data_IF_700676432946
#
_entry.id   IF_700676432946
#
_cell.length_a   1.000
_cell.length_b   1.000
_cell.length_c   1.000
_cell.angle_alpha   90.00
_cell.angle_beta   90.00
_cell.angle_gamma   90.00
#
_symmetry.space_group_name_H-M   'P 1'
#
loop_
_entity.id
_entity.type
_entity.pdbx_description
1 polymer ?
#
# COMPACT_ATOMS: atom_id res chain seq x y z
N UNK A 1 15.58 -21.53 -11.45
CA UNK A 1 14.83 -22.14 -9.96
C UNK A 1 16.06 -21.16 -9.11
N UNK A 2 17.18 -20.67 -9.15
CA UNK A 2 17.35 -20.20 -7.41
C UNK A 2 16.66 -18.48 -7.66
N UNK A 3 16.05 -17.79 -8.60
CA UNK A 3 15.62 -16.49 -8.34
C UNK A 3 14.25 -16.47 -8.03
N UNK A 4 13.59 -17.69 -8.65
CA UNK A 4 12.30 -17.99 -7.84
C UNK A 4 11.94 -18.19 -6.50
N UNK A 5 13.18 -18.95 -5.59
CA UNK A 5 13.49 -19.20 -4.46
C UNK A 5 13.40 -18.31 -3.66
N UNK A 6 14.30 -17.17 -4.36
CA UNK A 6 14.49 -15.76 -3.37
C UNK A 6 12.92 -14.80 -3.30
N UNK A 7 12.62 -14.78 -4.52
CA UNK A 7 11.63 -14.23 -4.37
C UNK A 7 10.19 -14.58 -3.91
N UNK A 8 10.07 -15.99 -3.85
CA UNK A 8 9.62 -16.73 -2.61
C UNK A 8 9.27 -16.14 -1.29
N UNK A 9 10.70 -16.64 -0.55
CA UNK A 9 11.44 -16.16 0.35
C UNK A 9 10.71 -15.14 0.66
N UNK A 10 11.50 -13.74 -0.47
CA UNK A 10 10.84 -12.04 0.00
C UNK A 10 9.31 -11.69 0.34
N UNK A 11 8.49 -12.18 -0.70
CA UNK A 11 7.35 -12.22 -0.53
C UNK A 11 6.51 -12.74 0.27
N UNK A 12 7.32 -13.65 0.82
CA UNK A 12 6.47 -14.61 2.24
C UNK A 12 6.97 -13.40 3.19
N UNK A 13 7.89 -13.51 3.71
CA UNK A 13 8.75 -12.16 4.87
C UNK A 13 7.97 -10.84 4.45
N UNK A 14 7.97 -10.24 3.16
CA UNK A 14 7.21 -8.89 3.45
C UNK A 14 5.31 -9.34 3.17
N UNK A 15 4.95 -10.50 3.29
CA UNK A 15 3.38 -10.99 3.80
C UNK A 15 3.65 -10.97 5.03
N UNK A 16 4.38 -11.63 5.70
CA UNK A 16 4.12 -12.12 7.24
C UNK A 16 4.43 -10.25 8.17
N UNK A 17 4.96 -9.78 7.71
CA UNK A 17 5.18 -7.80 8.19
C UNK A 17 4.28 -7.44 7.75
N UNK A 18 3.42 -7.94 6.86
CA UNK A 18 2.02 -7.26 6.23
C UNK A 18 0.84 -7.77 7.32
N UNK A 19 1.42 -8.81 6.96
CA UNK A 19 0.43 -9.51 8.05
C UNK A 19 -0.50 -9.41 9.52
N UNK A 20 1.09 -8.54 9.96
CA UNK A 20 0.89 -8.55 11.57
C UNK A 20 1.14 -7.21 11.42
N UNK A 21 1.57 -5.90 10.95
CA UNK A 21 1.00 -4.50 10.75
C UNK A 21 0.04 -3.75 10.74
N UNK A 22 -0.84 -4.93 9.67
CA UNK A 22 -1.17 -4.42 8.75
C UNK A 22 -1.27 -3.51 7.30
N UNK A 23 0.09 -2.83 7.25
CA UNK A 23 0.26 -2.41 6.22
C UNK A 23 2.22 -2.77 5.84
N UNK A 24 2.79 -2.06 4.98
CA UNK A 24 3.79 -2.36 4.56
C UNK A 24 4.57 -3.35 3.24
N UNK A 25 3.44 -3.90 2.98
CA UNK A 25 4.03 -5.15 1.65
C UNK A 25 4.50 -4.52 0.52
N UNK A 26 3.42 -3.60 0.30
CA UNK A 26 3.96 -2.97 -1.13
C UNK A 26 4.97 -2.00 -1.02
N UNK A 27 5.64 -1.23 0.24
CA UNK A 27 6.63 -0.67 0.00
C UNK A 27 7.90 -0.98 -0.10
N UNK A 28 7.66 -2.29 0.76
CA UNK A 28 9.10 -3.58 0.94
C UNK A 28 9.48 -4.06 -0.44
N UNK A 29 7.95 -4.68 -1.05
CA UNK A 29 8.14 -5.33 -2.60
C UNK A 29 8.16 -4.26 -3.39
N UNK A 30 7.97 -2.98 -3.60
CA UNK A 30 8.21 -2.32 -4.67
C UNK A 30 9.88 -2.03 -4.79
N UNK A 31 10.37 -1.76 -3.19
CA UNK A 31 11.27 -1.05 -3.21
C UNK A 31 12.57 -2.41 -3.73
N UNK A 32 12.14 -3.56 -3.41
CA UNK A 32 13.17 -4.70 -4.05
C UNK A 32 13.01 -4.65 -5.16
N UNK A 33 11.98 -4.72 -6.41
CA UNK A 33 11.35 -5.16 -7.40
C UNK A 33 12.41 -3.59 -8.22
N UNK A 34 11.95 -2.59 -7.56
CA UNK A 34 13.01 -1.33 -8.38
C UNK A 34 13.66 -1.93 -7.69
N UNK A 35 14.95 -2.76 -7.12
CA UNK A 35 16.34 -2.40 -6.58
C UNK A 35 16.48 -3.68 -7.74
N UNK A 36 15.83 -4.45 -8.24
CA UNK A 36 15.93 -5.39 -9.32
C UNK A 36 16.27 -4.76 -11.33
N UNK A 37 15.66 -3.43 -10.87
CA UNK A 37 15.85 -3.13 -12.05
C UNK A 37 14.37 -2.59 -12.90
N UNK A 38 13.47 -3.63 -12.20
CA UNK A 38 12.25 -2.94 -13.39
C UNK A 38 11.75 -1.49 -12.55
N UNK A 39 10.76 -1.32 -14.06
CA UNK A 39 10.25 -0.60 -14.06
C UNK A 39 9.47 0.02 -13.12
N UNK A 40 8.94 1.60 -12.94
CA UNK A 40 7.92 1.92 -11.45
C UNK A 40 6.65 1.27 -11.66
N UNK A 41 6.45 1.29 -13.27
CA UNK A 41 4.94 0.63 -13.62
C UNK A 41 4.46 -0.91 -13.27
N UNK A 42 5.84 -1.74 -14.10
CA UNK A 42 5.69 -3.33 -13.49
C UNK A 42 6.19 -3.27 -11.97
N UNK A 43 6.65 -2.70 -11.17
CA UNK A 43 6.94 -2.91 -9.90
C UNK A 43 5.36 -2.81 -8.84
N UNK A 44 4.84 -1.54 -9.35
CA UNK A 44 3.41 -1.30 -9.09
C UNK A 44 2.45 -2.34 -9.51
N UNK A 45 2.41 -2.70 -10.56
CA UNK A 45 1.13 -3.86 -11.33
C UNK A 45 1.68 -4.99 -10.21
N UNK A 46 2.84 -5.39 -10.58
CA UNK A 46 2.95 -6.65 -9.71
C UNK A 46 3.04 -6.78 -8.41
N UNK A 47 3.08 -5.60 -7.44
CA UNK A 47 2.94 -5.68 -6.21
C UNK A 47 1.38 -5.57 -5.89
N UNK A 48 0.33 -4.76 -6.48
CA UNK A 48 -1.02 -4.60 -6.83
C UNK A 48 -1.65 -6.16 -6.66
N UNK A 49 -1.37 -6.63 -8.07
CA UNK A 49 -1.70 -8.55 -8.29
C UNK A 49 -1.63 -8.93 -7.36
N UNK A 50 -0.24 -9.27 -6.75
CA UNK A 50 0.05 -10.18 -5.60
C UNK A 50 -0.65 -9.99 -4.06
N UNK A 51 -1.14 -8.56 -3.74
CA UNK A 51 -1.59 -7.91 -2.69
C UNK A 51 -3.36 -8.42 -3.28
N UNK A 52 -3.75 -8.27 -4.30
CA UNK A 52 -5.39 -8.41 -4.59
C UNK A 52 -5.60 -10.37 -3.84
N UNK A 53 -4.82 -11.25 -3.96
CA UNK A 53 -5.38 -12.35 -3.51
C UNK A 53 -5.09 -12.46 -1.86
N UNK A 54 -4.40 -11.78 -1.42
CA UNK A 54 -4.30 -11.81 0.28
C UNK A 54 -5.08 -10.60 0.91
N UNK A 55 -5.30 -9.68 0.32
CA UNK A 55 -6.41 -8.48 0.26
C UNK A 55 -7.95 -8.99 0.12
N UNK A 56 -8.61 -9.93 -0.62
CA UNK A 56 -9.43 -10.74 -0.88
C UNK A 56 -9.36 -11.63 0.04
N UNK A 57 -8.97 -12.74 0.73
CA UNK A 57 -9.28 -13.82 1.35
C UNK A 57 -9.33 -12.63 2.68
N UNK A 58 -8.62 -11.87 2.93
CA UNK A 58 -8.65 -11.67 4.72
C UNK A 58 -9.93 -10.42 4.31
N UNK A 59 -10.21 -9.87 3.56
CA UNK A 59 -11.33 -9.17 3.09
C UNK A 59 -13.20 -10.04 3.19
N UNK A 60 -13.01 -11.13 2.47
CA UNK A 60 -13.92 -12.00 3.04
C UNK A 60 -13.70 -12.79 4.32
N UNK A 61 -12.59 -12.65 5.10
CA UNK A 61 -12.58 -13.27 6.69
C UNK A 61 -13.21 -12.72 7.00
N UNK A 62 -12.96 -11.35 7.42
CA UNK A 62 -13.15 -9.98 8.21
C UNK A 62 -15.25 -9.76 8.11
N UNK A 63 -15.53 -10.25 6.70
CA UNK A 63 -16.80 -10.14 6.57
C UNK A 63 -18.08 -11.61 6.61
N UNK A 64 -17.14 -12.34 6.54
CA UNK A 64 -17.55 -13.84 7.36
C UNK A 64 -17.61 -13.36 9.02
N UNK A 65 -17.34 -12.93 9.61
CA UNK A 65 -16.70 -12.44 11.04
C UNK A 65 -17.68 -11.38 11.33
N UNK A 66 -18.27 -10.77 10.51
CA UNK A 66 -19.29 -9.95 10.71
C UNK A 66 -18.42 -8.60 11.01
N UNK A 67 -17.37 -8.34 10.73
CA UNK A 67 -16.33 -7.24 11.17
C UNK A 67 -16.85 -6.13 10.22
N UNK A 68 -17.09 -5.98 9.33
CA UNK A 68 -17.06 -4.96 8.18
C UNK A 68 -18.20 -3.84 8.01
N UNK A 69 -17.86 -2.54 8.55
CA UNK A 69 -18.82 -1.71 7.64
C UNK A 69 -18.74 -1.45 6.29
N UNK A 70 -20.02 -1.63 6.17
CA UNK A 70 -20.49 -1.16 4.46
C UNK A 70 -20.96 -0.02 3.99
N UNK A 71 -20.80 0.88 5.00
CA UNK A 71 -21.31 2.42 4.91
C UNK A 71 -19.34 3.22 4.72
N UNK A 72 -18.55 2.62 5.47
CA UNK A 72 -16.95 2.70 5.15
C UNK A 72 -16.52 2.42 4.21
N UNK A 73 -16.58 1.13 3.92
CA UNK A 73 -15.91 0.39 2.72
C UNK A 73 -16.67 1.36 1.15
N UNK A 74 -17.97 1.42 1.13
CA UNK A 74 -18.09 2.13 0.39
C UNK A 74 -17.40 3.87 -0.08
N UNK A 75 -17.65 4.56 1.22
CA UNK A 75 -17.08 5.99 1.41
C UNK A 75 -15.58 5.84 1.21
N UNK A 76 -14.78 4.98 1.58
CA UNK A 76 -13.48 4.87 1.38
C UNK A 76 -13.12 4.31 -0.36
N UNK A 77 -13.47 3.13 -0.25
CA UNK A 77 -13.58 2.28 -1.39
C UNK A 77 -13.70 2.75 -2.53
N UNK A 78 -14.80 3.79 -2.90
CA UNK A 78 -15.50 4.03 -4.01
C UNK A 78 -14.14 5.40 -4.81
N UNK A 79 -14.16 6.29 -3.63
CA UNK A 79 -12.57 6.99 -4.40
C UNK A 79 -11.62 6.52 -3.71
N UNK A 80 -11.24 5.67 -3.42
CA UNK A 80 -10.37 5.12 -3.35
C UNK A 80 -9.77 4.52 -4.96
N UNK A 81 -10.31 3.36 -5.01
CA UNK A 81 -10.45 3.07 -6.46
C UNK A 81 -10.48 4.16 -7.69
N UNK A 82 -11.35 5.04 -7.23
CA UNK A 82 -10.81 5.87 -8.53
C UNK A 82 -9.13 6.88 -8.27
N UNK A 83 -9.18 6.94 -6.69
CA UNK A 83 -7.87 7.43 -7.09
C UNK A 83 -6.75 6.27 -7.73
N UNK A 84 -6.82 5.17 -7.29
CA UNK A 84 -5.87 4.15 -7.69
C UNK A 84 -6.03 4.08 -9.50
N UNK A 85 -6.90 4.03 -9.77
CA UNK A 85 -7.10 3.89 -11.18
C UNK A 85 -6.41 5.10 -11.76
N UNK A 86 -6.91 6.73 -11.55
CA UNK A 86 -5.84 7.64 -11.82
C UNK A 86 -4.34 7.62 -11.63
N UNK A 87 -3.99 7.12 -10.52
CA UNK A 87 -2.57 6.65 -10.39
C UNK A 87 -2.11 6.19 -11.51
N UNK A 88 -2.61 5.13 -11.78
CA UNK A 88 -1.80 3.70 -11.90
C UNK A 88 -1.80 4.34 -13.83
N UNK A 89 -2.90 4.77 -14.22
CA UNK A 89 -3.07 5.56 -15.40
C UNK A 89 -2.10 6.63 -15.36
N UNK A 90 -1.76 7.65 -14.66
CA UNK A 90 -1.08 8.69 -14.53
C UNK A 90 0.85 7.74 -14.40
N UNK A 91 1.43 6.89 -13.94
CA UNK A 91 2.15 5.82 -13.17
C UNK A 91 2.78 5.27 -14.57
N UNK A 92 1.90 4.83 -15.09
CA UNK A 92 1.84 3.73 -16.89
C UNK A 92 2.32 5.05 -17.96
N UNK A 93 1.76 5.97 -18.02
CA UNK A 93 1.71 7.20 -18.94
C UNK A 93 3.09 7.81 -18.90
N UNK A 94 3.71 8.65 -17.85
CA UNK A 94 4.83 9.14 -17.85
C UNK A 94 6.09 7.80 -18.09
N UNK A 95 6.98 8.54 -18.68
CA UNK A 95 8.18 8.38 -18.71
C UNK A 95 9.30 7.35 -17.88
N UNK A 96 9.79 6.37 -17.79
CA UNK A 96 10.91 5.74 -16.39
C UNK A 96 11.42 6.61 -15.90
N UNK A 97 12.11 7.59 -16.29
CA UNK A 97 13.05 8.89 -15.85
C UNK A 97 12.03 9.53 -15.16
N UNK A 98 11.24 10.01 -15.24
CA UNK A 98 10.44 10.58 -14.38
C UNK A 98 9.42 10.12 -12.86
N UNK A 99 8.93 9.10 -13.58
CA UNK A 99 8.63 8.19 -12.62
C UNK A 99 9.48 7.41 -11.63
N UNK A 100 10.57 6.97 -11.82
CA UNK A 100 11.32 6.38 -11.26
C UNK A 100 11.49 7.29 -9.47
N UNK A 101 11.96 8.37 -9.88
CA UNK A 101 12.58 9.04 -8.70
C UNK A 101 11.73 9.81 -7.79
N UNK A 102 9.85 9.82 -8.58
CA UNK A 102 9.01 9.80 -7.79
C UNK A 102 8.33 9.05 -7.15
N UNK A 103 8.26 7.68 -7.30
CA UNK A 103 8.02 6.36 -6.87
C UNK A 103 9.05 6.10 -5.19
N UNK A 104 10.20 6.38 -5.96
CA UNK A 104 11.39 6.77 -4.84
C UNK A 104 11.51 7.56 -3.76
N UNK A 105 10.99 8.63 -4.03
CA UNK A 105 10.92 9.90 -3.45
C UNK A 105 9.52 9.43 -2.53
N UNK A 106 8.42 8.48 -2.85
CA UNK A 106 7.33 8.67 -2.11
C UNK A 106 7.92 7.35 -0.73
N UNK A 107 8.33 6.45 -1.72
CA UNK A 107 8.66 5.21 -0.60
C UNK A 107 9.90 5.63 0.64
N UNK A 108 10.71 6.26 0.05
CA UNK A 108 11.59 7.04 1.17
C UNK A 108 10.70 7.65 2.18
N UNK A 109 9.93 8.72 2.00
CA UNK A 109 9.46 9.90 2.79
C UNK A 109 8.80 8.71 3.45
N UNK A 110 7.52 7.77 3.09
CA UNK A 110 7.13 6.88 3.60
C UNK A 110 7.67 5.55 4.74
N UNK A 111 9.44 5.46 4.20
CA UNK A 111 9.89 4.92 5.03
C UNK A 111 10.87 5.75 6.26
N UNK A 112 10.98 6.74 5.81
CA UNK A 112 11.34 7.54 7.33
C UNK A 112 9.93 7.96 7.82
N UNK A 113 9.35 8.13 7.67
CA UNK A 113 7.78 8.71 8.28
C UNK A 113 7.73 7.16 9.45
N UNK A 114 7.50 5.91 8.75
CA UNK A 114 7.37 4.86 9.61
C UNK A 114 8.71 4.50 10.92
N UNK A 115 10.21 4.93 10.52
CA UNK A 115 11.20 4.68 11.57
C UNK A 115 10.94 5.66 12.30
N UNK A 116 10.80 7.03 11.88
CA UNK A 116 10.50 8.08 12.68
C UNK A 116 9.39 7.49 14.13
N UNK A 117 8.09 7.41 13.57
CA UNK A 117 7.12 7.33 14.34
C UNK A 117 7.35 6.21 14.71
N UNK A 118 7.85 4.84 14.50
CA UNK A 118 7.98 3.30 15.25
C UNK A 118 9.32 2.96 16.37
N UNK A 119 10.18 3.67 15.87
CA UNK A 119 11.87 3.79 15.98
C UNK A 119 11.81 4.72 17.13
N UNK A 120 11.97 6.01 17.18
CA UNK A 120 11.88 6.88 17.72
C UNK A 120 10.99 7.62 18.71
N UNK A 121 9.67 7.80 18.13
CA UNK A 121 8.73 8.62 18.65
C UNK A 121 7.80 7.35 19.74
N UNK A 122 8.31 6.07 19.89
CA UNK A 122 7.55 4.98 20.50
C UNK A 122 6.73 4.87 20.07
N UNK A 123 5.77 3.61 20.39
CA UNK A 123 4.25 3.50 20.37
C UNK A 123 3.38 4.10 20.15
N UNK A 124 1.88 4.68 19.82
CA UNK A 124 1.53 5.69 20.40
C UNK A 124 0.66 4.93 21.35
N UNK A 125 0.51 5.65 22.50
CA UNK A 125 -0.82 4.79 24.01
C UNK A 125 -1.74 5.01 22.86
N UNK A 126 -2.47 3.43 22.90
CA UNK A 126 -3.86 3.54 22.65
C UNK A 126 -5.10 4.33 23.19
N UNK A 127 -4.86 5.89 22.76
CA UNK A 127 -5.90 6.60 22.93
C UNK A 127 -7.15 6.33 22.09
N UNK A 128 -8.12 6.21 22.84
CA UNK A 128 -9.41 5.60 22.23
C UNK A 128 -9.68 5.90 20.83
N UNK A 129 -10.32 4.86 20.25
CA UNK A 129 -10.96 4.53 18.68
C UNK A 129 -11.22 6.33 18.61
N UNK A 130 -10.17 6.98 17.54
CA UNK A 130 -10.62 8.19 17.28
C UNK A 130 -11.56 7.82 15.93
N UNK A 131 -12.70 8.12 16.20
CA UNK A 131 -13.82 7.68 15.04
C UNK A 131 -13.34 9.36 13.58
N UNK A 132 -12.75 8.82 11.95
CA UNK A 132 -12.34 9.46 11.53
C UNK A 132 -14.25 10.09 10.68
N UNK A 133 -13.96 11.59 11.41
CA UNK A 133 -15.64 12.06 10.49
C UNK A 133 -16.09 11.37 9.36
N UNK A 134 -17.65 10.87 8.91
CA UNK A 134 -17.63 10.49 7.55
C UNK A 134 -16.98 11.37 6.16
N UNK A 135 -17.16 12.90 6.73
CA UNK A 135 -16.60 13.82 5.46
C UNK A 135 -15.24 13.51 5.20
N UNK A 136 -14.23 13.24 6.15
CA UNK A 136 -12.93 12.93 5.59
C UNK A 136 -12.71 11.68 5.02
N UNK A 137 -13.53 10.79 4.98
CA UNK A 137 -13.50 9.58 4.03
C UNK A 137 -13.26 9.43 2.59
N UNK A 138 -13.71 10.24 2.12
CA UNK A 138 -13.59 10.06 0.46
C UNK A 138 -12.24 10.79 0.32
N UNK A 139 -12.49 12.28 0.65
CA UNK A 139 -11.17 12.71 -0.01
C UNK A 139 -9.76 11.81 0.71
N UNK A 140 -10.14 11.13 1.87
CA UNK A 140 -8.81 10.14 2.59
C UNK A 140 -8.75 9.20 1.29
N UNK A 141 -9.72 8.37 0.71
CA UNK A 141 -9.71 7.09 0.19
C UNK A 141 -8.92 7.99 -1.28
N UNK A 142 -9.63 8.89 -2.10
CA UNK A 142 -9.58 8.90 -3.47
C UNK A 142 -7.83 9.69 -2.78
N UNK A 143 -7.22 9.76 -1.70
CA UNK A 143 -5.54 10.51 -2.04
C UNK A 143 -4.81 9.17 -1.65
N UNK A 144 -5.58 8.15 -0.63
CA UNK A 144 -4.33 7.09 -0.25
C UNK A 144 -4.50 6.19 -1.46
N UNK A 145 -5.31 6.12 -2.63
CA UNK A 145 -5.75 4.91 -3.70
C UNK A 145 -4.75 5.46 -5.02
N UNK A 146 -4.54 6.99 -4.83
CA UNK A 146 -3.52 7.61 -5.65
C UNK A 146 -2.24 7.36 -5.82
N UNK A 147 -1.99 7.87 -3.96
CA UNK A 147 -0.22 7.64 -3.94
C UNK A 147 0.01 5.89 -3.56
N UNK A 148 -0.96 4.85 -3.20
CA UNK A 148 -0.82 3.61 -3.02
C UNK A 148 -0.54 3.01 -4.97
N UNK A 149 -1.09 3.27 -5.87
CA UNK A 149 -1.32 3.50 -7.10
C UNK A 149 0.36 3.67 -7.91
N UNK A 150 0.92 5.17 -7.25
CA UNK A 150 2.04 5.66 -7.67
C UNK A 150 3.31 5.53 -7.01
N UNK A 151 2.65 4.94 -6.04
CA UNK A 151 4.08 4.80 -4.84
C UNK A 151 4.49 3.09 -4.80
N UNK A 152 3.35 2.59 -5.74
CA UNK A 152 3.86 1.44 -5.39
C UNK A 152 3.44 0.04 -4.24
N UNK A 153 2.22 0.44 -3.74
CA UNK A 153 1.79 -0.04 -2.24
C UNK A 153 1.51 0.50 -1.28
N UNK A 154 2.30 1.70 -1.24
CA UNK A 154 2.99 2.84 -0.13
C UNK A 154 1.92 3.08 0.80
N UNK A 155 0.62 3.25 0.81
CA UNK A 155 -0.58 4.54 1.47
C UNK A 155 -0.87 3.53 2.68
N UNK A 156 -0.30 2.61 3.53
CA UNK A 156 -0.51 2.89 4.64
C UNK A 156 -0.43 3.86 6.52
N UNK A 157 0.88 4.52 6.05
CA UNK A 157 1.12 5.48 7.03
C UNK A 157 -0.19 6.69 6.61
N UNK A 158 -0.93 6.96 5.29
CA UNK A 158 -1.50 7.97 4.90
C UNK A 158 -2.81 8.62 5.53
#
# INVERSE_FOLDING_TARGET
MRVLIVLLGVGFFAQLVDGALGMAYGATSSTLVLAAGYSPAVASASVHLAELGTTLASGAAHWRFGNVDWRTVRRIGIPGAVGAFVGAVLLSNISGEVAKPWMAGILLALGIYILLRFAIAGMPRRTGRAYVRGRYLAPLGLTAGFVDATGGGGWGPV
#
